data_IF_404147831654
#
_entry.id   IF_404147831654
#
_cell.length_a   1.000
_cell.length_b   1.000
_cell.length_c   1.000
_cell.angle_alpha   90.00
_cell.angle_beta   90.00
_cell.angle_gamma   90.00
#
_symmetry.space_group_name_H-M   'P 1'
#
loop_
_entity.id
_entity.type
_entity.pdbx_description
1 polymer ?
#
# COMPACT_ATOMS: atom_id res chain seq x y z
N UNK A 1 9.05 49.29 36.09
CA UNK A 1 7.98 48.16 35.52
C UNK A 1 7.36 47.94 34.19
N UNK A 2 7.34 49.18 33.63
CA UNK A 2 6.90 49.93 32.15
C UNK A 2 7.55 48.85 30.62
N UNK A 3 8.82 48.46 30.82
CA UNK A 3 9.35 47.93 29.66
C UNK A 3 9.42 46.38 29.57
N UNK A 4 8.70 45.86 30.74
CA UNK A 4 8.28 44.44 30.55
C UNK A 4 6.76 44.09 30.35
N UNK A 5 6.21 45.08 30.28
CA UNK A 5 4.93 44.87 29.90
C UNK A 5 4.45 45.29 28.63
N UNK A 6 5.32 46.14 27.92
CA UNK A 6 5.82 46.15 26.60
C UNK A 6 6.06 45.50 25.77
N UNK A 7 7.19 44.33 26.24
CA UNK A 7 7.53 43.20 25.80
C UNK A 7 6.56 42.52 25.60
N UNK A 8 5.96 42.00 26.90
CA UNK A 8 4.87 40.87 26.76
C UNK A 8 3.42 41.59 25.63
N UNK A 9 3.27 42.48 25.26
CA UNK A 9 2.39 42.69 24.51
C UNK A 9 2.69 42.81 22.83
N UNK A 10 3.93 43.09 22.75
CA UNK A 10 4.82 42.40 21.29
C UNK A 10 4.87 41.17 21.06
N UNK A 11 5.41 40.44 21.96
CA UNK A 11 5.40 38.85 21.64
C UNK A 11 3.73 38.33 21.47
N UNK A 12 2.83 38.86 22.38
CA UNK A 12 1.29 38.21 21.87
C UNK A 12 0.89 38.86 20.43
N UNK A 13 1.25 40.11 20.17
CA UNK A 13 1.16 40.13 19.07
C UNK A 13 2.08 39.47 17.94
N UNK A 14 3.33 39.14 17.76
CA UNK A 14 3.92 38.35 17.11
C UNK A 14 3.72 36.86 17.21
N UNK A 15 3.02 36.44 18.35
CA UNK A 15 2.30 35.00 18.32
C UNK A 15 0.86 34.80 17.18
N UNK A 16 0.35 36.04 17.30
CA UNK A 16 -1.22 36.18 16.73
C UNK A 16 -0.43 36.01 15.03
N UNK A 17 0.06 36.73 14.78
CA UNK A 17 0.98 37.19 13.50
C UNK A 17 1.46 35.54 13.05
N UNK A 18 2.28 34.64 13.42
CA UNK A 18 2.36 33.67 13.20
C UNK A 18 1.47 32.69 12.93
N UNK A 19 0.54 32.42 13.76
CA UNK A 19 -0.46 31.85 13.86
C UNK A 19 -1.78 32.02 12.55
N UNK A 20 -2.09 32.92 12.22
CA UNK A 20 -2.86 33.90 11.21
C UNK A 20 -1.68 33.58 9.92
N UNK A 21 -0.47 33.87 10.21
CA UNK A 21 0.01 33.29 8.52
C UNK A 21 0.42 31.60 8.55
N UNK A 22 0.46 30.91 9.55
CA UNK A 22 0.11 29.26 9.48
C UNK A 22 -1.26 28.89 9.39
N UNK A 23 -2.19 29.45 9.68
CA UNK A 23 -3.92 29.70 8.89
C UNK A 23 -3.81 29.75 7.70
N UNK A 24 -2.93 30.69 6.61
CA UNK A 24 -2.88 31.38 5.46
C UNK A 24 -2.22 30.11 4.87
N UNK A 25 -1.12 29.45 5.31
CA UNK A 25 -0.01 28.50 4.23
C UNK A 25 -1.29 27.57 4.38
N UNK A 26 -1.95 26.85 5.44
CA UNK A 26 -2.65 25.64 5.29
C UNK A 26 -3.91 25.67 4.53
N UNK A 27 -4.53 27.19 4.16
CA UNK A 27 -5.23 27.05 3.57
C UNK A 27 -5.05 27.23 2.05
N UNK A 28 -3.82 27.64 1.72
CA UNK A 28 -3.25 28.04 0.47
C UNK A 28 -2.80 26.51 0.08
N UNK A 29 -2.43 25.65 0.96
CA UNK A 29 -2.31 24.25 0.74
C UNK A 29 -3.33 23.11 0.82
N UNK A 30 -4.52 23.61 1.15
CA UNK A 30 -5.57 23.13 0.98
C UNK A 30 -6.46 23.31 -0.42
N UNK A 31 -6.32 24.48 -0.86
CA UNK A 31 -6.93 24.80 -2.25
C UNK A 31 -6.07 24.30 -3.23
N UNK A 32 -5.03 23.96 -2.89
CA UNK A 32 -3.73 23.65 -4.27
C UNK A 32 -4.20 21.94 -4.32
N UNK A 33 -4.20 21.22 -3.19
CA UNK A 33 -4.59 19.66 -3.14
C UNK A 33 -6.04 19.68 -3.67
N UNK A 34 -6.72 20.32 -3.32
CA UNK A 34 -8.73 20.16 -3.93
C UNK A 34 -7.98 20.97 -5.45
N UNK A 35 -7.12 21.85 -6.09
CA UNK A 35 -7.36 21.90 -7.48
C UNK A 35 -6.66 20.78 -8.40
N UNK A 36 -5.45 20.23 -7.77
CA UNK A 36 -4.95 19.07 -8.19
C UNK A 36 -5.87 17.93 -8.11
N UNK A 37 -6.44 17.69 -7.14
CA UNK A 37 -7.96 16.42 -7.07
C UNK A 37 -8.27 16.57 -7.89
N UNK A 38 -9.25 18.01 -8.63
CA UNK A 38 -10.26 17.90 -9.32
C UNK A 38 -9.58 17.69 -11.17
N UNK A 39 -8.64 17.71 -10.96
CA UNK A 39 -8.34 17.08 -11.72
C UNK A 39 -8.17 15.72 -12.52
N UNK A 40 -8.19 14.97 -11.39
CA UNK A 40 -7.78 13.25 -11.27
C UNK A 40 -9.56 12.87 -10.98
N UNK A 41 -10.25 13.25 -10.93
CA UNK A 41 -11.85 12.73 -10.18
C UNK A 41 -12.59 13.87 -11.33
N UNK A 42 -13.37 13.32 -11.75
CA UNK A 42 -14.64 13.67 -12.81
C UNK A 42 -16.23 13.17 -12.21
N UNK A 43 -17.10 13.95 -11.80
CA UNK A 43 -17.90 13.84 -11.37
C UNK A 43 -18.92 13.61 -12.57
N UNK A 44 -19.60 12.43 -12.29
CA UNK A 44 -20.85 12.31 -13.70
C UNK A 44 -21.84 11.78 -12.99
N UNK A 45 -22.13 12.37 -11.86
CA UNK A 45 -23.18 12.82 -11.31
C UNK A 45 -24.32 14.09 -11.36
N UNK A 46 -25.57 14.30 -11.02
CA UNK A 46 -25.95 15.63 -11.01
C UNK A 46 -25.89 16.44 -9.86
N UNK A 47 -25.24 15.64 -8.59
CA UNK A 47 -24.80 16.43 -7.94
C UNK A 47 -23.35 17.19 -7.98
N UNK A 48 -23.84 18.61 -6.97
CA UNK A 48 -22.08 18.87 -7.10
C UNK A 48 -21.46 18.80 -5.83
N UNK A 49 -20.12 17.73 -5.86
CA UNK A 49 -19.37 17.15 -4.59
C UNK A 49 -18.67 18.27 -4.31
N UNK A 50 -18.36 18.46 -2.69
CA UNK A 50 -17.81 18.88 -2.40
C UNK A 50 -15.97 19.31 -2.12
N UNK A 51 -15.56 19.93 -1.77
CA UNK A 51 -14.14 20.00 -1.89
C UNK A 51 -13.85 18.97 -0.90
N UNK A 52 -14.08 18.24 0.40
CA UNK A 52 -13.42 17.59 1.20
C UNK A 52 -14.24 15.69 0.26
N UNK A 53 -15.18 15.82 -0.46
CA UNK A 53 -15.31 14.54 -0.96
C UNK A 53 -14.53 14.54 -2.03
N UNK A 54 -14.37 15.48 -2.81
CA UNK A 54 -13.38 15.56 -4.16
C UNK A 54 -12.13 14.92 -3.65
N UNK A 55 -11.22 15.62 -2.55
CA UNK A 55 -10.21 14.95 -1.95
C UNK A 55 -10.55 13.52 -1.24
N UNK A 56 -11.37 12.85 -0.98
CA UNK A 56 -11.66 11.55 -0.22
C UNK A 56 -11.37 11.09 -1.43
N UNK A 57 -12.39 11.48 -2.37
CA UNK A 57 -12.39 10.24 -3.83
C UNK A 57 -11.11 10.32 -4.76
N UNK A 58 -10.34 11.68 -4.61
CA UNK A 58 -8.94 12.03 -5.14
C UNK A 58 -7.68 10.49 -4.37
N UNK A 59 -8.12 10.72 -3.36
CA UNK A 59 -7.38 9.57 -2.12
C UNK A 59 -7.84 8.28 -2.49
N UNK A 60 -9.37 7.74 -2.52
CA UNK A 60 -9.80 6.58 -2.37
C UNK A 60 -9.17 5.59 -4.12
N UNK A 61 -9.76 6.39 -5.13
CA UNK A 61 -9.34 5.62 -6.53
C UNK A 61 -7.66 5.63 -6.10
N UNK A 62 -7.08 6.38 -5.65
CA UNK A 62 -5.24 5.35 -5.55
C UNK A 62 -5.14 4.12 -4.75
N UNK A 63 -6.21 3.86 -4.10
CA UNK A 63 -5.95 2.51 -2.95
C UNK A 63 -7.30 1.25 -3.60
N UNK A 64 -7.28 1.48 -4.61
CA UNK A 64 -8.40 0.88 -5.72
C UNK A 64 -6.82 -0.07 -6.66
N UNK A 65 -6.05 -0.48 -5.98
CA UNK A 65 -5.14 -1.56 -6.58
C UNK A 65 -5.72 -2.41 -7.15
N UNK A 66 -5.59 -2.35 -8.29
CA UNK A 66 -5.94 -3.55 -9.61
C UNK A 66 -5.00 -4.78 -9.13
N UNK A 67 -5.46 -5.44 -8.90
CA UNK A 67 -4.39 -6.54 -8.66
C UNK A 67 -3.52 -7.10 -10.34
N UNK A 68 -1.88 -6.79 -10.60
CA UNK A 68 -1.55 -6.81 -11.78
C UNK A 68 -1.63 -8.52 -11.54
N UNK A 69 -2.29 -9.21 -12.45
CA UNK A 69 -1.82 -10.66 -12.89
C UNK A 69 -0.68 -10.52 -13.64
N UNK A 70 0.58 -9.69 -13.44
CA UNK A 70 1.44 -9.86 -14.20
C UNK A 70 2.81 -10.21 -13.41
N UNK A 71 2.96 -11.39 -14.11
CA UNK A 71 3.75 -12.40 -12.85
C UNK A 71 3.01 -13.38 -12.10
N UNK A 72 1.61 -13.28 -11.79
CA UNK A 72 0.97 -13.67 -10.98
C UNK A 72 1.32 -15.60 -10.97
N UNK A 73 1.65 -16.11 -11.89
CA UNK A 73 2.74 -17.22 -11.64
C UNK A 73 3.70 -17.62 -11.39
N UNK A 74 4.76 -16.59 -11.58
CA UNK A 74 6.01 -16.72 -10.98
C UNK A 74 5.58 -16.01 -9.51
N UNK A 75 5.35 -15.23 -9.22
CA UNK A 75 4.81 -14.85 -7.72
C UNK A 75 4.10 -16.02 -6.74
N UNK A 76 3.18 -16.77 -7.41
CA UNK A 76 2.67 -18.06 -6.90
C UNK A 76 4.00 -18.92 -6.42
N UNK A 77 4.75 -19.15 -7.56
CA UNK A 77 5.81 -20.03 -7.56
C UNK A 77 7.30 -20.08 -6.25
N UNK A 78 7.61 -18.55 -6.77
CA UNK A 78 8.05 -17.91 -5.18
C UNK A 78 7.70 -18.19 -4.29
N UNK A 79 6.48 -17.99 -3.67
CA UNK A 79 5.74 -18.15 -2.68
C UNK A 79 5.64 -19.94 -2.64
N UNK A 80 5.66 -20.52 -3.09
CA UNK A 80 6.11 -21.85 -2.86
C UNK A 80 6.80 -22.61 -3.19
N UNK A 81 7.81 -21.82 -3.45
CA UNK A 81 9.13 -22.38 -2.99
C UNK A 81 9.81 -21.77 -2.03
N UNK A 82 8.90 -20.64 -1.11
CA UNK A 82 9.42 -20.38 0.72
C UNK A 82 8.43 -21.41 1.24
N UNK A 83 7.21 -21.97 1.17
CA UNK A 83 6.38 -22.66 1.81
C UNK A 83 7.49 -24.48 1.26
N UNK A 84 8.02 -24.67 0.39
CA UNK A 84 8.90 -26.04 0.26
C UNK A 84 9.95 -26.11 1.27
N UNK A 85 10.58 -24.68 1.74
CA UNK A 85 11.43 -24.31 2.39
C UNK A 85 11.22 -24.66 4.03
N UNK A 86 10.09 -24.03 4.17
CA UNK A 86 9.54 -24.18 5.47
C UNK A 86 9.05 -25.96 5.92
N UNK A 87 8.41 -26.60 4.75
CA UNK A 87 8.00 -27.99 4.65
C UNK A 87 9.40 -28.95 5.14
N UNK A 88 10.39 -28.67 4.58
CA UNK A 88 11.99 -29.35 4.71
C UNK A 88 12.01 -28.88 5.93
N UNK A 89 12.46 -27.83 6.72
CA UNK A 89 12.83 -27.13 7.87
C UNK A 89 11.83 -28.17 9.08
N UNK A 90 10.36 -27.76 9.01
CA UNK A 90 10.03 -28.47 9.58
C UNK A 90 9.58 -30.04 9.66
N UNK A 91 10.13 -30.69 8.72
CA UNK A 91 10.35 -32.20 8.75
C UNK A 91 11.68 -31.92 9.74
N UNK A 92 12.57 -31.57 9.08
CA UNK A 92 13.97 -31.77 10.03
C UNK A 92 14.05 -30.93 11.14
N UNK A 93 13.27 -30.25 11.30
CA UNK A 93 14.01 -29.77 12.77
C UNK A 93 12.34 -29.32 13.97
N UNK A 94 11.04 -29.56 13.74
CA UNK A 94 10.34 -29.60 14.03
C UNK A 94 10.36 -30.96 15.37
N UNK A 95 10.94 -30.22 16.44
CA UNK A 95 10.59 -30.87 17.95
C UNK A 95 9.75 -31.04 18.49
N UNK A 96 8.18 -30.53 17.80
CA UNK A 96 6.80 -30.56 18.22
C UNK A 96 6.66 -29.08 19.30
N UNK A 97 8.05 -28.45 19.76
CA UNK A 97 7.92 -27.58 20.32
C UNK A 97 7.64 -26.01 19.95
N UNK A 98 6.77 -25.13 20.43
CA UNK A 98 6.11 -24.19 19.89
C UNK A 98 7.20 -22.80 20.59
N UNK A 99 8.34 -22.22 19.26
CA UNK A 99 8.99 -21.74 19.80
C UNK A 99 8.31 -19.99 19.81
N UNK A 100 8.52 -19.33 20.83
CA UNK A 100 8.28 -17.90 20.62
C UNK A 100 9.40 -16.96 19.47
N UNK A 101 9.07 -16.34 18.23
CA UNK A 101 10.15 -15.89 17.67
C UNK A 101 10.79 -14.80 17.94
N UNK A 102 12.42 -14.72 17.91
CA UNK A 102 13.75 -14.23 18.83
C UNK A 102 13.49 -12.84 18.53
N UNK A 103 13.32 -11.54 18.74
CA UNK A 103 13.57 -10.12 18.49
C UNK A 103 14.69 -10.10 17.40
N UNK A 104 15.65 -10.23 17.47
CA UNK A 104 16.77 -10.19 16.72
C UNK A 104 16.27 -11.42 15.20
N UNK A 105 15.85 -12.11 15.20
CA UNK A 105 15.16 -12.74 14.18
C UNK A 105 15.07 -12.14 12.74
N UNK A 106 16.24 -12.54 12.08
CA UNK A 106 16.68 -12.64 10.07
C UNK A 106 16.33 -13.40 9.35
N UNK A 107 15.08 -13.20 8.11
CA UNK A 107 14.99 -13.94 7.60
C UNK A 107 16.19 -14.78 6.73
N UNK A 108 16.80 -16.00 7.02
CA UNK A 108 17.49 -17.21 6.82
C UNK A 108 17.63 -17.48 5.35
N UNK A 109 18.31 -16.94 4.49
CA UNK A 109 18.43 -17.55 3.25
C UNK A 109 19.13 -19.07 3.27
N UNK A 110 18.65 -19.54 4.17
CA UNK A 110 19.25 -21.43 4.36
C UNK A 110 18.42 -22.37 3.23
N UNK A 111 19.24 -23.17 2.37
CA UNK A 111 18.33 -24.27 2.19
C UNK A 111 18.40 -25.36 3.22
N UNK A 112 17.28 -25.79 3.26
CA UNK A 112 17.60 -27.30 3.87
C UNK A 112 17.53 -28.35 3.27
N UNK A 113 18.47 -29.57 3.25
CA UNK A 113 18.63 -30.83 2.64
C UNK A 113 17.21 -31.48 2.03
N UNK A 114 17.56 -31.95 0.81
CA UNK A 114 16.40 -32.58 0.47
C UNK A 114 16.27 -34.36 1.37
N UNK A 115 16.10 -34.73 2.52
CA UNK A 115 16.09 -35.42 3.44
C UNK A 115 15.40 -36.68 3.57
N UNK A 116 13.76 -36.74 2.99
CA UNK A 116 12.62 -37.36 2.64
C UNK A 116 12.13 -37.59 1.01
N UNK A 117 11.87 -38.70 0.50
CA UNK A 117 11.57 -38.94 -0.68
C UNK A 117 10.22 -38.48 -0.62
N UNK A 118 9.37 -39.07 0.17
CA UNK A 118 8.29 -38.74 0.37
C UNK A 118 7.36 -37.14 0.37
N UNK A 119 8.16 -36.48 1.16
CA UNK A 119 8.09 -34.98 1.15
C UNK A 119 8.71 -34.26 -0.20
N UNK A 120 9.91 -35.09 -0.64
CA UNK A 120 9.98 -34.53 -2.02
C UNK A 120 8.98 -34.45 -3.48
N UNK A 121 8.66 -35.94 -3.31
CA UNK A 121 7.62 -35.99 -4.18
C UNK A 121 6.22 -35.24 -4.31
N UNK A 122 6.16 -35.15 -3.00
CA UNK A 122 4.37 -34.01 -2.71
C UNK A 122 5.40 -32.71 -3.39
N UNK A 123 6.13 -31.82 -2.87
CA UNK A 123 6.48 -31.00 -3.56
C UNK A 123 6.55 -30.95 -4.94
N UNK A 124 7.25 -31.74 -5.66
CA UNK A 124 7.43 -31.89 -7.06
C UNK A 124 6.04 -31.73 -7.63
N UNK A 125 5.08 -32.83 -7.35
CA UNK A 125 3.76 -33.15 -7.79
C UNK A 125 2.70 -31.85 -7.68
N UNK A 126 3.28 -31.14 -6.71
CA UNK A 126 2.56 -30.05 -6.21
C UNK A 126 3.18 -28.77 -7.28
N UNK A 127 4.60 -28.55 -7.35
CA UNK A 127 4.91 -27.60 -8.13
C UNK A 127 4.49 -27.82 -9.89
N UNK A 128 4.69 -28.36 -10.50
CA UNK A 128 3.76 -29.30 -11.76
C UNK A 128 2.45 -29.20 -11.77
N UNK A 129 1.28 -29.26 -10.28
CA UNK A 129 0.26 -28.68 -10.56
C UNK A 129 -0.29 -27.17 -10.56
N UNK A 130 0.67 -26.46 -9.25
CA UNK A 130 0.58 -25.43 -9.73
C UNK A 130 1.39 -24.17 -11.03
N UNK A 131 2.39 -24.99 -11.80
CA UNK A 131 2.44 -24.49 -12.75
C UNK A 131 1.60 -24.95 -14.04
N UNK A 132 0.78 -25.91 -13.69
CA UNK A 132 -0.30 -25.88 -15.21
C UNK A 132 -1.94 -24.96 -14.37
N UNK A 133 -1.39 -24.54 -13.46
CA UNK A 133 -2.83 -23.80 -13.25
C UNK A 133 -3.13 -22.69 -13.49
N UNK A 134 -4.40 -22.47 -14.51
CA UNK A 134 -4.71 -21.59 -15.00
C UNK A 134 -5.33 -20.36 -13.84
N UNK A 135 -4.83 -19.07 -14.22
CA UNK A 135 -4.62 -17.83 -13.57
C UNK A 135 -5.90 -17.37 -14.20
N UNK A 136 -6.90 -17.00 -13.57
CA UNK A 136 -8.33 -16.43 -13.78
C UNK A 136 -8.03 -14.76 -13.83
N UNK A 137 -8.28 -14.21 -15.07
CA UNK A 137 -7.61 -12.60 -14.72
C UNK A 137 -9.09 -12.16 -14.45
N UNK A 138 -8.91 -11.29 -12.58
CA UNK A 138 -9.92 -10.69 -12.07
C UNK A 138 -10.22 -9.60 -12.96
N UNK A 139 -12.06 -9.55 -13.00
CA UNK A 139 -12.55 -8.82 -13.53
C UNK A 139 -12.10 -7.25 -13.00
N UNK A 140 -11.92 -6.54 -14.15
CA UNK A 140 -12.01 -5.25 -13.66
C UNK A 140 -13.14 -4.69 -12.74
N UNK A 141 -13.16 -3.66 -11.85
CA UNK A 141 -13.95 -3.40 -11.23
C UNK A 141 -14.01 -1.55 -11.47
N UNK A 142 -13.36 -1.54 -13.03
CA UNK A 142 -13.85 -0.46 -13.70
C UNK A 142 -13.59 -0.22 -14.99
N UNK A 143 -14.43 0.82 -14.82
CA UNK A 143 -15.13 0.31 -16.71
C UNK A 143 -13.83 0.80 -17.82
N UNK A 144 -14.07 0.81 -18.51
CA UNK A 144 -13.21 1.48 -19.89
C UNK A 144 -13.02 2.85 -19.73
N UNK A 145 -14.01 3.29 -19.69
CA UNK A 145 -14.34 4.79 -19.50
C UNK A 145 -13.68 5.57 -18.16
N UNK A 146 -13.90 4.44 -17.30
CA UNK A 146 -12.98 5.21 -16.28
C UNK A 146 -11.67 5.16 -15.65
N UNK A 147 -10.99 4.08 -16.70
CA UNK A 147 -9.37 3.69 -17.18
C UNK A 147 -8.95 4.82 -18.08
N UNK A 148 -9.45 5.36 -19.02
CA UNK A 148 -8.62 6.24 -20.09
C UNK A 148 -9.41 7.54 -19.30
N UNK A 149 -9.86 7.94 -18.58
CA UNK A 149 -9.72 8.89 -17.46
C UNK A 149 -8.69 9.03 -16.84
N UNK A 150 -8.27 7.53 -15.71
CA UNK A 150 -7.21 7.92 -14.82
C UNK A 150 -5.82 7.78 -15.85
N UNK A 151 -6.19 6.93 -17.33
CA UNK A 151 -4.48 7.22 -18.36
C UNK A 151 -4.60 8.42 -18.33
N UNK A 152 -5.11 9.45 -18.53
CA UNK A 152 -5.06 10.82 -19.14
C UNK A 152 -4.61 11.60 -17.99
N UNK A 153 -5.30 11.48 -16.55
CA UNK A 153 -4.75 11.89 -15.43
C UNK A 153 -3.51 11.84 -15.34
N UNK A 154 -2.56 11.22 -15.76
CA UNK A 154 -1.30 10.10 -15.36
C UNK A 154 -0.21 10.90 -16.43
N UNK A 155 -0.63 11.19 -17.46
CA UNK A 155 0.28 12.16 -18.35
C UNK A 155 0.17 13.60 -18.35
N UNK A 156 -0.13 13.99 -17.46
CA UNK A 156 0.00 15.63 -17.10
C UNK A 156 0.71 15.97 -15.40
#
# INVERSE_FOLDING_TARGET
MARRFKRTIKNKKVRHKLVENNNNKRSKLHTKLVKNAKLFVKNLSGHNLTDHETLLLAKGVKFIINPSNKNAIRNVMKDFDEFSRKLRCRYLYNDGRIYKRHPFYINSGYKPLDSCPAIENYIFSTKIELSRMKINKHTRNISAEELSAIRESKEK
#
